data_IF_313053915228
#
_entry.id   IF_313053915228
#
_cell.length_a   1.000
_cell.length_b   1.000
_cell.length_c   1.000
_cell.angle_alpha   90.00
_cell.angle_beta   90.00
_cell.angle_gamma   90.00
#
_symmetry.space_group_name_H-M   'P 1'
#
loop_
_entity.id
_entity.type
_entity.pdbx_description
1 polymer ?
#
# COMPACT_ATOMS: atom_id res chain seq x y z
N UNK A 1 5.50 14.47 -29.49
CA UNK A 1 5.84 13.63 -28.28
C UNK A 1 6.71 12.90 -27.83
N UNK A 2 7.84 12.55 -28.76
CA UNK A 2 9.46 11.86 -27.97
C UNK A 2 9.84 12.70 -27.06
N UNK A 3 9.81 14.08 -26.71
CA UNK A 3 10.33 14.76 -25.96
C UNK A 3 9.71 14.95 -24.25
N UNK A 4 8.27 14.37 -24.12
CA UNK A 4 7.26 13.74 -23.06
C UNK A 4 7.46 12.80 -22.45
N UNK A 5 7.54 12.07 -23.56
CA UNK A 5 8.31 10.57 -23.01
C UNK A 5 9.55 9.94 -22.49
N UNK A 6 10.50 11.15 -22.68
CA UNK A 6 12.13 10.53 -22.47
C UNK A 6 12.17 11.50 -20.89
N UNK A 7 11.49 12.83 -20.31
CA UNK A 7 11.23 13.45 -19.79
C UNK A 7 10.61 12.50 -18.45
N UNK A 8 9.18 11.95 -18.72
CA UNK A 8 8.88 10.48 -17.66
C UNK A 8 9.52 9.94 -17.26
N UNK A 9 10.59 9.53 -18.65
CA UNK A 9 11.33 8.18 -18.45
C UNK A 9 12.11 8.70 -17.37
N UNK A 10 12.71 9.66 -17.57
CA UNK A 10 13.84 10.18 -16.40
C UNK A 10 13.71 10.52 -15.27
N UNK A 11 12.61 10.94 -15.29
CA UNK A 11 11.63 11.60 -13.91
C UNK A 11 11.74 10.23 -12.62
N UNK A 12 11.06 9.39 -13.41
CA UNK A 12 10.29 7.66 -13.00
C UNK A 12 12.09 6.88 -12.43
N UNK A 13 13.13 6.98 -13.35
CA UNK A 13 14.46 6.55 -12.64
C UNK A 13 14.75 7.21 -11.42
N UNK A 14 14.91 8.84 -11.55
CA UNK A 14 15.22 9.17 -10.25
C UNK A 14 14.56 9.32 -8.98
N UNK A 15 13.15 9.71 -9.67
CA UNK A 15 12.72 8.83 -8.42
C UNK A 15 12.71 7.42 -7.53
N UNK A 16 13.07 6.31 -8.41
CA UNK A 16 13.52 4.99 -7.49
C UNK A 16 14.97 4.93 -7.36
N UNK A 17 15.81 5.80 -7.89
CA UNK A 17 17.20 6.03 -7.39
C UNK A 17 17.15 6.82 -6.20
N UNK A 18 16.17 7.75 -6.08
CA UNK A 18 16.24 8.39 -4.49
C UNK A 18 15.38 7.66 -3.77
N UNK A 19 14.17 6.64 -3.82
CA UNK A 19 13.96 5.99 -2.59
C UNK A 19 15.03 5.00 -2.33
N UNK A 20 16.21 4.27 -3.54
CA UNK A 20 16.62 3.73 -2.98
C UNK A 20 18.22 3.58 -2.05
N UNK A 21 18.60 5.11 -2.49
CA UNK A 21 19.46 5.73 -1.66
C UNK A 21 19.51 6.21 -0.36
N UNK A 22 17.67 6.27 -0.05
CA UNK A 22 17.24 6.39 1.05
C UNK A 22 17.10 5.20 2.15
N UNK A 23 16.50 4.39 1.24
CA UNK A 23 16.15 3.07 1.53
C UNK A 23 17.80 2.09 2.36
N UNK A 24 18.69 2.50 1.27
CA UNK A 24 20.27 2.40 1.88
C UNK A 24 20.85 2.69 2.99
N UNK A 25 20.88 3.98 3.15
CA UNK A 25 21.62 5.06 3.97
C UNK A 25 20.64 5.09 5.59
N UNK A 26 19.62 4.52 5.52
CA UNK A 26 18.45 4.31 6.95
C UNK A 26 18.77 3.26 7.53
N UNK A 27 18.81 3.42 8.79
CA UNK A 27 18.48 2.45 9.62
C UNK A 27 17.04 1.43 9.64
N UNK A 28 16.85 0.52 9.44
CA UNK A 28 15.59 -0.15 9.23
C UNK A 28 15.74 -0.91 10.53
N UNK A 29 13.78 -1.10 10.93
CA UNK A 29 13.51 -1.82 12.02
C UNK A 29 12.13 -1.99 12.10
N UNK A 30 11.73 -3.40 12.05
CA UNK A 30 10.99 -3.96 11.48
C UNK A 30 9.44 -4.61 12.73
N UNK A 31 8.64 -4.76 12.70
CA UNK A 31 8.07 -5.76 13.83
C UNK A 31 8.08 -6.44 13.10
N UNK A 32 7.70 -8.26 14.46
CA UNK A 32 8.31 -9.36 14.14
C UNK A 32 6.91 -9.96 13.39
N UNK A 33 5.95 -9.57 13.74
CA UNK A 33 4.01 -10.28 12.70
C UNK A 33 4.83 -10.32 11.27
N UNK A 34 4.57 -11.71 11.03
CA UNK A 34 4.58 -12.39 9.83
C UNK A 34 2.91 -12.20 8.91
N UNK A 35 3.07 -12.79 7.90
CA UNK A 35 1.58 -12.55 6.76
C UNK A 35 1.14 -14.11 7.03
N UNK A 36 -0.07 -13.93 6.79
CA UNK A 36 -0.75 -15.41 6.38
C UNK A 36 -0.42 -16.17 5.15
N UNK A 37 -0.41 -17.56 5.47
CA UNK A 37 -0.22 -18.12 4.20
C UNK A 37 -1.41 -17.97 3.12
N UNK A 38 -2.55 -18.03 3.80
CA UNK A 38 -4.20 -18.12 2.79
C UNK A 38 -3.92 -15.65 2.60
N UNK A 39 -4.57 -15.86 1.08
CA UNK A 39 -4.65 -14.27 0.99
C UNK A 39 -5.31 -13.82 2.31
N UNK A 40 -4.97 -12.42 1.82
CA UNK A 40 -5.46 -11.62 2.93
C UNK A 40 -5.60 -9.87 2.23
N UNK A 41 -6.14 -8.70 3.13
CA UNK A 41 -6.16 -7.29 2.67
C UNK A 41 -5.29 -6.52 3.52
N UNK A 42 -4.18 -5.94 2.70
CA UNK A 42 -3.41 -5.11 3.58
C UNK A 42 -3.78 -3.80 3.62
N UNK A 43 -4.01 -3.11 4.17
CA UNK A 43 -4.36 -1.71 3.99
C UNK A 43 -3.42 -0.95 4.42
N UNK A 44 -3.21 0.04 4.09
CA UNK A 44 -2.15 1.69 4.74
C UNK A 44 -2.60 2.94 4.32
N UNK A 45 -1.92 3.97 4.78
CA UNK A 45 -2.75 5.53 4.20
C UNK A 45 -1.78 5.58 3.27
N UNK A 46 -2.14 6.58 1.95
CA UNK A 46 -2.18 6.95 1.02
C UNK A 46 -0.66 8.05 0.99
N UNK A 47 -0.44 8.23 2.51
CA UNK A 47 0.72 9.37 2.67
C UNK A 47 1.64 8.72 3.31
N UNK A 48 2.14 7.24 2.85
CA UNK A 48 3.17 6.41 3.10
C UNK A 48 3.94 5.68 2.28
N UNK A 49 3.08 5.92 0.98
CA UNK A 49 2.95 5.34 -0.58
C UNK A 49 4.91 5.30 -0.60
N UNK A 50 5.95 6.32 -0.12
CA UNK A 50 6.87 6.23 -0.48
C UNK A 50 8.09 5.09 -0.37
N UNK A 51 7.96 4.55 0.61
CA UNK A 51 8.57 3.56 1.31
C UNK A 51 7.93 2.51 1.45
N UNK A 52 6.44 1.84 0.93
CA UNK A 52 6.24 0.66 0.90
C UNK A 52 6.45 -0.44 -0.18
N UNK A 53 7.30 0.09 -0.84
CA UNK A 53 7.67 -1.26 -2.01
C UNK A 53 8.94 -1.94 -0.98
N UNK A 54 9.66 -1.41 -0.38
CA UNK A 54 10.70 -2.12 0.72
C UNK A 54 9.90 -2.66 1.52
N UNK A 55 8.78 -2.25 2.15
CA UNK A 55 7.98 -3.19 3.32
C UNK A 55 7.27 -4.21 2.42
N UNK A 56 6.79 -4.40 1.13
CA UNK A 56 6.22 -5.50 0.23
C UNK A 56 7.45 -6.45 0.35
N UNK A 57 9.07 -6.17 -0.21
CA UNK A 57 10.28 -6.57 -0.28
C UNK A 57 10.56 -7.58 1.36
N UNK A 58 10.22 -6.91 2.30
CA UNK A 58 10.39 -7.80 3.35
C UNK A 58 9.42 -8.45 4.02
N UNK A 59 8.11 -8.18 3.91
CA UNK A 59 7.09 -9.64 4.26
C UNK A 59 7.02 -10.23 3.07
N UNK A 60 6.55 -10.05 1.57
CA UNK A 60 6.16 -10.89 1.04
C UNK A 60 7.69 -11.90 0.26
N UNK A 61 8.67 -11.43 0.16
CA UNK A 61 9.34 -12.67 -0.14
C UNK A 61 10.46 -12.84 0.38
N UNK A 62 10.15 -12.87 1.97
CA UNK A 62 10.30 -13.21 3.39
C UNK A 62 9.83 -14.16 3.66
N UNK A 63 8.09 -14.38 3.07
CA UNK A 63 7.36 -15.59 3.29
C UNK A 63 7.94 -16.90 3.11
N UNK A 64 7.21 -17.63 4.27
CA UNK A 64 7.78 -18.99 4.31
C UNK A 64 7.81 -20.11 2.59
N UNK A 65 6.37 -19.31 1.97
CA UNK A 65 6.56 -19.40 0.37
C UNK A 65 6.99 -18.27 -0.30
N UNK A 66 8.09 -18.81 -0.81
CA UNK A 66 8.37 -17.68 -1.88
C UNK A 66 7.23 -17.47 -3.38
N UNK A 67 6.10 -17.90 -2.91
CA UNK A 67 5.01 -17.82 -4.08
C UNK A 67 4.06 -17.04 -3.39
N UNK A 68 3.94 -16.28 -2.37
CA UNK A 68 3.27 -15.49 -1.75
C UNK A 68 3.58 -13.99 -2.52
N UNK A 69 2.56 -13.70 -3.28
CA UNK A 69 2.22 -12.24 -4.05
C UNK A 69 1.12 -11.59 -3.44
N UNK A 70 1.53 -10.34 -4.01
CA UNK A 70 0.51 -9.12 -3.13
C UNK A 70 0.36 -8.36 -4.84
N UNK A 71 -1.20 -7.66 -5.07
CA UNK A 71 -1.45 -6.42 -5.88
C UNK A 71 -2.12 -5.69 -5.37
N UNK A 72 -1.49 -4.14 -5.63
CA UNK A 72 -1.78 -3.25 -4.95
C UNK A 72 -3.16 -2.28 -6.40
N UNK A 73 -4.33 -1.67 -5.55
CA UNK A 73 -5.36 -1.54 -5.97
C UNK A 73 -4.79 -0.06 -6.59
N UNK A 74 -4.76 0.33 -8.32
CA UNK A 74 -4.10 1.69 -8.65
C UNK A 74 -5.19 2.18 -9.51
N UNK A 75 -5.28 3.70 -9.31
CA UNK A 75 -6.15 4.38 -10.48
C UNK A 75 -5.45 4.17 -11.74
N UNK A 76 -6.68 4.05 -12.51
CA UNK A 76 -6.43 4.10 -14.34
C UNK A 76 -5.90 5.39 -14.95
N UNK A 77 -5.57 6.50 -14.28
CA UNK A 77 -5.50 7.74 -14.73
C UNK A 77 -3.21 7.77 -14.54
N UNK A 78 -2.78 8.51 -15.86
CA UNK A 78 -2.05 8.89 -15.85
C UNK A 78 -0.03 8.43 -14.79
N UNK A 79 -0.98 9.18 -13.70
CA UNK A 79 0.06 9.23 -12.47
C UNK A 79 -0.38 7.01 -12.10
N UNK A 80 -1.24 7.05 -12.13
CA UNK A 80 -1.17 6.01 -11.39
C UNK A 80 -0.40 4.49 -12.26
N UNK A 81 -0.43 4.70 -13.94
CA UNK A 81 0.67 4.62 -14.58
C UNK A 81 2.01 4.33 -14.37
N UNK A 82 2.62 5.80 -13.98
CA UNK A 82 3.69 5.55 -13.18
C UNK A 82 4.19 4.99 -12.05
N UNK A 83 3.05 5.21 -11.41
CA UNK A 83 3.55 3.91 -9.65
C UNK A 83 3.41 2.83 -10.56
N UNK A 84 2.68 2.11 -10.93
CA UNK A 84 2.43 0.79 -12.01
C UNK A 84 3.92 0.13 -11.68
N UNK A 85 4.69 1.59 -12.96
CA UNK A 85 5.99 0.79 -13.38
C UNK A 85 6.71 0.94 -12.66
N UNK A 86 6.82 1.81 -11.21
CA UNK A 86 8.12 1.88 -10.41
C UNK A 86 8.00 0.59 -9.66
N UNK A 87 6.81 0.24 -9.15
CA UNK A 87 6.59 -0.83 -8.17
C UNK A 87 6.48 -2.21 -8.85
N UNK A 88 6.35 -2.29 -10.18
CA UNK A 88 6.54 -3.21 -10.96
C UNK A 88 8.12 -3.87 -11.05
N UNK A 89 8.84 -2.90 -10.75
CA UNK A 89 10.60 -3.04 -10.59
C UNK A 89 11.11 -3.71 -9.01
N UNK A 90 9.68 -3.61 -8.00
CA UNK A 90 9.82 -4.25 -6.84
C UNK A 90 9.31 -5.84 -6.88
N UNK A 91 8.39 -6.30 -7.48
CA UNK A 91 7.64 -7.60 -8.24
C UNK A 91 6.30 -7.16 -7.38
N UNK A 92 5.99 -5.65 -7.61
CA UNK A 92 4.53 -5.94 -6.83
C UNK A 92 3.70 -5.38 -7.88
N UNK A 93 2.98 -6.27 -8.26
CA UNK A 93 1.37 -6.38 -9.51
C UNK A 93 0.75 -4.95 -8.93
N UNK A 94 -0.35 -4.84 -9.92
CA UNK A 94 -1.43 -3.26 -10.05
C UNK A 94 -2.56 -4.24 -10.44
N UNK A 95 -3.91 -3.70 -9.96
CA UNK A 95 -4.85 -4.06 -10.12
C UNK A 95 -5.78 -2.67 -10.22
N UNK A 96 -5.73 -2.60 -11.92
CA UNK A 96 -6.30 -1.05 -11.92
C UNK A 96 -7.69 -0.66 -11.91
N UNK A 97 -8.02 0.41 -11.63
CA UNK A 97 -9.00 0.27 -11.42
C UNK A 97 -9.22 1.30 -10.07
N UNK A 98 -9.81 2.48 -10.02
CA UNK A 98 -10.61 3.15 -8.16
C UNK A 98 -11.65 3.51 -8.46
N UNK A 99 -12.10 3.87 -6.92
CA UNK A 99 -13.42 4.33 -6.58
C UNK A 99 -14.33 5.47 -7.68
N UNK A 100 -13.77 5.85 -8.14
CA UNK A 100 -14.26 6.50 -9.19
C UNK A 100 -14.75 5.36 -10.12
N UNK A 101 -14.61 6.12 -11.80
CA UNK A 101 -15.58 5.33 -12.97
C UNK A 101 -15.32 3.87 -12.90
N UNK A 102 -13.98 3.14 -12.23
CA UNK A 102 -13.45 2.08 -12.25
C UNK A 102 -13.16 1.20 -11.21
N UNK A 103 -13.95 1.44 -10.09
CA UNK A 103 -14.33 0.90 -9.06
C UNK A 103 -15.07 -0.49 -8.96
N UNK A 104 -16.14 -0.88 -9.68
CA UNK A 104 -16.64 -2.24 -9.97
C UNK A 104 -15.88 -3.15 -10.45
N UNK A 105 -14.91 -2.51 -11.45
CA UNK A 105 -13.96 -3.42 -12.14
C UNK A 105 -12.97 -3.70 -11.22
N UNK A 106 -12.11 -2.95 -10.59
CA UNK A 106 -11.16 -3.17 -9.72
C UNK A 106 -11.59 -3.96 -8.57
N UNK A 107 -12.92 -4.28 -7.92
CA UNK A 107 -13.28 -5.27 -7.09
C UNK A 107 -13.31 -6.35 -7.37
N UNK A 108 -14.10 -6.64 -8.72
CA UNK A 108 -14.15 -7.86 -9.80
C UNK A 108 -12.77 -8.27 -9.87
N UNK A 109 -12.01 -7.68 -10.11
CA UNK A 109 -10.12 -7.95 -10.15
C UNK A 109 -9.80 -8.48 -8.96
N UNK A 110 -10.01 -7.02 -8.20
CA UNK A 110 -9.38 -7.71 -6.86
C UNK A 110 -10.41 -9.67 -6.33
N UNK A 111 -11.18 -9.52 -6.57
CA UNK A 111 -11.57 -10.94 -6.34
C UNK A 111 -11.27 -11.88 -7.28
N UNK A 112 -10.67 -11.54 -8.29
CA UNK A 112 -10.26 -13.35 -9.33
C UNK A 112 -8.49 -13.02 -8.54
N UNK A 113 -8.25 -11.98 -8.43
CA UNK A 113 -6.64 -12.05 -7.90
C UNK A 113 -7.29 -12.83 -6.54
N UNK A 114 -7.42 -12.64 -5.39
CA UNK A 114 -7.76 -13.25 -4.13
C UNK A 114 -8.13 -15.11 -4.75
N UNK A 115 -8.69 -15.43 -5.51
CA UNK A 115 -8.91 -16.90 -5.85
C UNK A 115 -7.76 -17.54 -6.37
N UNK A 116 -7.01 -16.96 -6.83
CA UNK A 116 -5.61 -17.28 -7.40
C UNK A 116 -4.52 -16.92 -5.99
N UNK A 117 -5.24 -16.75 -4.98
CA UNK A 117 -4.29 -16.47 -4.04
C UNK A 117 -2.90 -15.46 -3.87
N UNK A 118 -3.56 -14.07 -4.34
CA UNK A 118 -2.60 -13.07 -4.07
C UNK A 118 -3.63 -12.37 -3.53
N UNK A 119 -3.13 -11.67 -2.47
CA UNK A 119 -2.87 -10.49 -1.42
C UNK A 119 -3.68 -9.41 -2.54
N UNK A 120 -4.40 -8.80 -1.69
CA UNK A 120 -4.79 -7.11 -2.00
C UNK A 120 -4.72 -6.26 -1.10
N UNK A 121 -3.91 -5.38 -2.23
CA UNK A 121 -3.23 -4.22 -0.85
C UNK A 121 -3.52 -2.90 -1.56
N UNK A 122 -4.13 -2.49 -0.07
CA UNK A 122 -5.18 -0.83 -0.72
C UNK A 122 -4.99 -0.05 0.55
N UNK A 123 -4.87 1.26 -0.34
CA UNK A 123 -4.94 2.81 0.25
C UNK A 123 -6.14 3.12 0.41
N UNK A 124 -7.01 2.92 1.67
CA UNK A 124 -8.41 3.17 1.94
C UNK A 124 -8.99 4.76 1.60
N UNK A 125 -7.89 5.48 1.34
CA UNK A 125 -8.24 6.67 1.56
C UNK A 125 -8.30 7.44 0.03
N UNK A 126 -7.64 6.42 -0.74
CA UNK A 126 -7.36 6.46 -2.03
C UNK A 126 -6.57 7.37 -2.28
N UNK A 127 -6.74 7.63 -3.94
CA UNK A 127 -5.72 8.60 -4.62
C UNK A 127 -5.84 10.28 -4.38
N UNK A 128 -7.20 10.73 -4.16
CA UNK A 128 -7.88 11.91 -3.98
C UNK A 128 -8.19 12.58 -2.68
N UNK A 129 -8.11 11.37 -1.19
CA UNK A 129 -8.77 11.76 -0.03
C UNK A 129 -10.12 11.72 0.18
N UNK A 130 -10.71 12.34 1.21
CA UNK A 130 -9.90 12.77 2.22
C UNK A 130 -8.60 12.36 2.98
N UNK A 131 -7.86 12.98 2.90
CA UNK A 131 -6.86 12.33 4.35
C UNK A 131 -7.52 11.41 5.66
N UNK A 132 -6.92 9.91 5.84
CA UNK A 132 -7.19 9.21 6.67
C UNK A 132 -8.85 8.69 6.45
N UNK A 133 -9.68 9.03 5.57
CA UNK A 133 -10.80 8.53 5.09
C UNK A 133 -10.77 6.89 4.66
N UNK A 134 -11.80 6.13 4.90
CA UNK A 134 -11.52 4.63 4.54
C UNK A 134 -12.98 4.77 3.73
N UNK A 135 -12.40 4.29 2.23
CA UNK A 135 -13.97 3.80 1.07
C UNK A 135 -13.72 2.79 1.31
N UNK A 136 -15.64 2.47 1.12
CA UNK A 136 -15.84 1.28 0.87
C UNK A 136 -15.25 -0.16 0.27
N UNK A 137 -14.19 -0.16 -0.65
CA UNK A 137 -13.44 -0.97 -0.93
C UNK A 137 -13.22 -2.47 -0.46
N UNK A 138 -12.42 -1.33 0.68
CA UNK A 138 -11.36 -2.38 1.10
C UNK A 138 -12.13 -3.33 2.45
N UNK A 139 -13.41 -2.45 2.35
CA UNK A 139 -14.55 -3.28 3.74
C UNK A 139 -15.51 -4.67 2.72
N UNK A 140 -16.08 -3.88 1.44
CA UNK A 140 -16.38 -5.15 0.62
C UNK A 140 -15.52 -6.17 0.20
N UNK A 141 -13.78 -6.05 -0.04
CA UNK A 141 -13.18 -7.05 -0.50
C UNK A 141 -13.11 -8.02 0.69
N UNK A 142 -12.73 -7.34 1.91
CA UNK A 142 -12.59 -8.22 2.94
C UNK A 142 -13.77 -8.96 3.49
N UNK A 143 -15.15 -8.68 3.87
CA UNK A 143 -15.92 -9.41 3.71
C UNK A 143 -17.06 -10.33 3.03
N UNK A 144 -16.41 -9.90 1.74
CA UNK A 144 -17.29 -10.66 0.15
C UNK A 144 -16.19 -12.05 0.25
N UNK A 145 -15.29 -11.80 0.75
CA UNK A 145 -14.06 -12.90 0.16
C UNK A 145 -13.73 -13.83 1.60
N UNK A 146 -14.44 -13.07 2.77
CA UNK A 146 -14.24 -13.70 4.14
C UNK A 146 -12.46 -13.31 4.46
N UNK A 147 -11.37 -12.36 4.21
CA UNK A 147 -10.72 -12.30 4.26
C UNK A 147 -9.89 -11.48 6.06
N UNK A 148 -9.21 -11.63 6.31
CA UNK A 148 -8.56 -11.03 7.57
C UNK A 148 -7.80 -10.06 7.13
N UNK A 149 -7.67 -8.46 7.56
CA UNK A 149 -6.90 -7.32 7.37
C UNK A 149 -6.10 -7.23 8.07
N UNK A 150 -4.77 -6.91 7.57
CA UNK A 150 -3.52 -6.60 7.92
C UNK A 150 -3.10 -5.12 8.17
N UNK A 151 -2.99 -4.17 9.03
CA UNK A 151 -2.45 -2.91 8.77
C UNK A 151 -1.04 -2.88 8.78
N UNK A 152 -0.67 -1.99 7.53
CA UNK A 152 0.88 -1.83 7.77
C UNK A 152 1.50 -0.06 7.41
N UNK A 153 2.41 0.03 8.41
CA UNK A 153 2.81 1.76 8.43
C UNK A 153 3.94 1.47 8.00
N UNK A 154 4.59 2.65 7.68
CA UNK A 154 6.10 3.03 8.68
C UNK A 154 6.02 4.50 8.72
N UNK A 155 6.75 4.48 9.79
CA UNK A 155 7.19 6.12 10.49
C UNK A 155 8.79 6.28 9.65
N UNK A 156 9.17 7.45 10.38
CA UNK A 156 10.61 7.65 10.43
C UNK A 156 11.53 8.77 11.14
N UNK A 157 12.23 8.49 12.35
CA UNK A 157 13.29 9.24 13.45
C UNK A 157 13.35 10.77 12.41
N UNK A 158 13.40 10.72 11.49
CA UNK A 158 13.05 12.70 10.52
C UNK A 158 12.96 12.30 9.21
N UNK A 159 12.27 13.34 8.56
CA UNK A 159 11.69 13.02 7.53
C UNK A 159 10.99 14.45 7.27
N UNK A 160 10.69 14.51 5.44
CA UNK A 160 9.89 15.64 4.48
C UNK A 160 8.51 15.44 4.82
N UNK A 161 7.83 16.25 5.28
CA UNK A 161 6.12 16.05 4.98
C UNK A 161 6.59 17.36 3.93
N UNK A 162 5.64 16.16 2.47
CA UNK A 162 4.64 17.34 1.46
C UNK A 162 3.65 17.96 2.02
N UNK A 163 3.06 19.02 1.45
CA UNK A 163 2.05 19.75 1.44
C UNK A 163 1.31 19.16 0.34
N UNK A 164 0.29 18.01 0.71
CA UNK A 164 -0.21 17.36 -0.10
C UNK A 164 -1.51 17.02 0.45
N UNK A 165 -2.98 16.99 0.16
CA UNK A 165 -3.85 16.11 0.59
C UNK A 165 -3.59 15.34 1.80
N UNK A 166 -2.77 14.56 1.12
CA UNK A 166 -2.41 12.92 1.77
C UNK A 166 -0.69 12.78 2.85
N UNK A 167 -0.71 14.49 3.09
CA UNK A 167 0.82 14.98 3.71
C UNK A 167 1.68 13.48 3.71
N UNK A 168 2.34 13.31 2.51
CA UNK A 168 3.18 12.70 2.42
C UNK A 168 4.72 12.51 2.55
N UNK A 169 5.02 11.57 3.61
CA UNK A 169 5.95 11.89 4.38
C UNK A 169 7.23 10.84 2.96
N UNK A 170 8.67 11.66 3.19
CA UNK A 170 9.87 10.77 2.60
C UNK A 170 10.60 10.86 3.64
N UNK A 171 11.34 9.79 4.41
CA UNK A 171 12.16 9.59 5.25
C UNK A 171 13.74 10.36 4.95
N UNK A 172 14.36 11.13 5.42
CA UNK A 172 15.70 11.82 5.25
C UNK A 172 16.67 10.51 5.81
N UNK A 173 17.80 10.91 4.68
CA UNK A 173 18.94 10.21 4.73
C UNK A 173 19.56 9.50 6.03
N UNK A 174 19.99 8.59 6.15
CA UNK A 174 20.85 8.56 7.73
C UNK A 174 19.81 8.63 9.06
N UNK A 175 18.49 8.75 8.64
CA UNK A 175 17.39 8.54 9.38
C UNK A 175 17.07 6.69 10.11
N UNK A 176 16.46 6.47 10.78
CA UNK A 176 15.91 5.23 10.95
C UNK A 176 14.68 5.07 10.50
N UNK A 177 13.91 4.04 9.68
CA UNK A 177 12.67 3.81 9.13
C UNK A 177 11.86 2.90 10.20
N UNK A 178 11.23 3.05 10.92
CA UNK A 178 10.14 1.96 11.34
C UNK A 178 8.75 1.22 10.81
N UNK A 179 9.27 0.34 10.29
CA UNK A 179 8.08 -0.60 9.47
C UNK A 179 6.76 -1.39 10.77
N UNK A 180 6.31 -1.18 10.58
CA UNK A 180 4.92 -1.47 11.65
C UNK A 180 3.99 -2.90 10.66
N UNK A 181 3.70 -3.55 10.84
CA UNK A 181 2.64 -4.96 10.74
C UNK A 181 1.69 -5.39 11.90
N UNK A 182 0.49 -5.06 11.79
CA UNK A 182 -0.46 -5.30 12.62
C UNK A 182 -1.96 -6.04 12.34
N UNK A 183 -2.24 -6.79 12.53
CA UNK A 183 -2.91 -8.29 12.68
C UNK A 183 -2.93 -9.47 12.59
N UNK A 184 -4.03 -10.26 12.31
CA UNK A 184 -5.00 -10.10 11.77
C UNK A 184 -6.22 -9.62 12.63
N UNK A 185 -6.88 -8.63 11.65
CA UNK A 185 -7.89 -8.25 12.64
C UNK A 185 -9.44 -9.07 11.03
N UNK A 186 -10.55 -8.76 11.61
CA UNK A 186 -11.76 -8.94 10.66
C UNK A 186 -12.98 -7.82 11.07
N UNK A 187 -13.49 -7.39 9.93
CA UNK A 187 -15.01 -6.62 9.89
C UNK A 187 -15.84 -7.44 9.44
N UNK A 188 -15.50 -8.86 9.06
CA UNK A 188 -16.91 -9.56 8.64
C UNK A 188 -18.48 -9.53 9.38
N UNK A 189 -18.65 -9.29 10.11
CA UNK A 189 -19.96 -9.18 10.79
C UNK A 189 -20.43 -7.72 11.32
N UNK A 190 -19.40 -6.85 10.67
CA UNK A 190 -20.00 -5.42 11.04
C UNK A 190 -20.82 -4.79 9.93
N UNK A 191 -21.24 -3.30 10.42
CA UNK A 191 -21.92 -3.06 9.65
C UNK A 191 -20.94 -1.88 9.08
N UNK A 192 -20.90 -1.10 7.45
CA UNK A 192 -20.09 -0.95 6.89
C UNK A 192 -19.47 0.36 7.61
N UNK A 193 -19.79 1.49 8.04
CA UNK A 193 -19.29 2.43 8.94
C UNK A 193 -18.51 1.81 10.02
N UNK A 194 -19.06 1.02 11.11
CA UNK A 194 -18.39 0.40 11.78
C UNK A 194 -17.19 0.00 11.25
N UNK A 195 -17.38 -0.90 10.75
CA UNK A 195 -16.25 -1.73 9.54
C UNK A 195 -14.92 -0.71 9.07
N UNK A 196 -15.24 0.41 8.62
CA UNK A 196 -14.61 1.24 8.35
C UNK A 196 -14.10 2.39 9.26
N UNK A 197 -14.36 2.31 10.41
CA UNK A 197 -14.07 3.02 11.92
C UNK A 197 -13.10 2.37 12.14
N UNK A 198 -13.34 0.77 12.35
CA UNK A 198 -12.42 -0.20 12.69
C UNK A 198 -11.16 -0.76 11.72
N UNK A 199 -11.06 -0.45 10.57
CA UNK A 199 -10.05 -0.11 9.90
C UNK A 199 -8.89 0.70 10.00
N UNK A 200 -9.78 1.89 10.28
CA UNK A 200 -9.09 3.45 10.86
C UNK A 200 -8.55 2.90 11.89
N UNK A 201 -9.05 2.81 12.86
CA UNK A 201 -8.89 3.05 14.34
C UNK A 201 -7.35 2.09 14.35
N UNK A 202 -7.50 0.34 13.59
CA UNK A 202 -6.34 -0.36 13.50
C UNK A 202 -4.90 0.83 12.46
N UNK A 203 -5.03 1.58 11.83
CA UNK A 203 -4.07 2.25 10.97
C UNK A 203 -3.39 2.84 11.98
N UNK A 204 -4.17 3.79 12.75
CA UNK A 204 -3.60 4.89 13.71
C UNK A 204 -2.97 4.10 14.82
N UNK A 205 -3.59 3.24 15.70
CA UNK A 205 -2.78 2.42 16.43
C UNK A 205 -1.42 2.26 15.78
N UNK A 206 -1.16 1.96 14.76
CA UNK A 206 0.69 1.96 14.22
C UNK A 206 0.97 3.36 13.93
N UNK A 207 0.32 3.90 14.11
CA UNK A 207 1.52 5.45 13.61
C UNK A 207 1.73 6.16 14.86
N UNK A 208 1.08 5.71 16.55
CA UNK A 208 1.39 6.12 17.27
C UNK A 208 2.84 5.64 18.41
N UNK A 209 3.80 4.60 17.57
CA UNK A 209 4.65 3.51 17.83
C UNK A 209 5.57 4.37 17.42
#
# INVERSE_FOLDING_TARGET
MAKSSLKLFFIKWIAYLVIWIIYLTCKKKFTPTNLPSKPCVVVFWHGRLAMMSFAYRHWWSKALNKQKQGKVIISDHKDGEIITQIISKFGIGAIRGSSSKGGARALINAFKEIRNGIDVIITPDGPRGPKHSVADGAVIIAQKQHLKIYALNYEASRFWQFKSWDEMILPKPFSTIYYSLSGPFSVENLELDAAKEKIKNELFKLAEK
#
